data_IF_654076557369
#
_entry.id   IF_654076557369
#
_cell.length_a   1.000
_cell.length_b   1.000
_cell.length_c   1.000
_cell.angle_alpha   90.00
_cell.angle_beta   90.00
_cell.angle_gamma   90.00
#
_symmetry.space_group_name_H-M   'P 1'
#
loop_
_entity.id
_entity.type
_entity.pdbx_description
1 polymer ?
#
# COMPACT_ATOMS: atom_id res chain seq x y z
N UNK A 1 -33.53 -5.80 11.29
CA UNK A 1 -33.09 -4.56 10.18
C UNK A 1 -32.03 -3.70 10.90
N UNK A 2 -30.98 -3.88 10.97
CA UNK A 2 -29.53 -3.33 11.54
C UNK A 2 -29.21 -1.82 11.28
N UNK A 3 -29.40 -0.92 11.66
CA UNK A 3 -28.98 0.51 10.85
C UNK A 3 -27.71 0.56 11.28
N UNK A 4 -27.23 0.11 9.84
CA UNK A 4 -25.72 0.69 9.81
C UNK A 4 -25.49 2.61 9.93
N UNK A 5 -25.56 2.79 11.05
CA UNK A 5 -24.86 3.81 11.31
C UNK A 5 -23.88 4.15 11.34
N UNK A 6 -23.47 4.96 9.79
CA UNK A 6 -22.13 5.16 9.41
C UNK A 6 -21.37 6.30 10.77
N UNK A 7 -20.50 6.11 11.05
CA UNK A 7 -19.72 6.31 12.54
C UNK A 7 -19.21 8.10 11.92
N UNK A 8 -19.34 9.21 12.60
CA UNK A 8 -19.40 10.18 12.18
C UNK A 8 -18.04 10.61 12.33
N UNK A 9 -17.39 11.11 11.44
CA UNK A 9 -15.91 12.09 11.10
C UNK A 9 -15.48 12.46 12.87
N UNK A 10 -14.21 12.21 12.91
CA UNK A 10 -13.41 12.85 14.50
C UNK A 10 -14.39 14.59 14.87
N UNK A 11 -14.68 14.77 13.25
CA UNK A 11 -14.75 16.38 13.49
C UNK A 11 -16.13 16.77 14.13
N UNK A 12 -17.23 15.66 13.53
CA UNK A 12 -18.68 15.96 14.08
C UNK A 12 -19.27 15.15 15.35
N UNK A 13 -18.08 14.92 16.59
CA UNK A 13 -17.98 14.05 17.47
C UNK A 13 -17.75 15.11 18.45
N UNK A 14 -18.83 15.30 19.56
CA UNK A 14 -18.86 15.99 20.67
C UNK A 14 -17.46 15.60 21.45
N UNK A 15 -16.72 16.51 22.40
CA UNK A 15 -15.54 16.50 23.08
C UNK A 15 -16.16 15.27 24.08
N UNK A 16 -16.99 15.09 24.65
CA UNK A 16 -17.18 13.48 25.42
C UNK A 16 -17.78 12.57 24.26
N UNK A 17 -18.07 12.91 23.40
CA UNK A 17 -18.13 11.15 22.69
C UNK A 17 -16.87 11.05 22.28
N UNK A 18 -15.68 11.36 21.77
CA UNK A 18 -14.14 11.47 21.51
C UNK A 18 -14.02 10.87 22.68
N UNK A 19 -14.41 11.33 24.19
CA UNK A 19 -13.19 11.08 25.12
C UNK A 19 -14.26 9.69 25.72
N UNK A 20 -15.07 8.92 25.23
CA UNK A 20 -15.81 7.75 25.53
C UNK A 20 -15.55 6.88 24.97
N UNK A 21 -14.97 7.38 23.56
CA UNK A 21 -14.69 6.43 21.97
C UNK A 21 -12.97 6.25 22.36
N UNK A 22 -12.17 7.06 23.14
CA UNK A 22 -10.78 6.96 23.29
C UNK A 22 -10.74 5.81 24.57
N UNK A 23 -10.78 4.68 24.18
CA UNK A 23 -10.21 3.48 24.95
C UNK A 23 -8.56 3.76 25.01
N UNK A 24 -7.80 2.70 25.43
CA UNK A 24 -6.61 2.62 25.15
C UNK A 24 -6.22 3.02 23.31
N UNK A 25 -5.05 3.76 23.39
CA UNK A 25 -4.83 4.08 22.06
C UNK A 25 -4.76 2.98 21.18
N UNK A 26 -3.93 2.28 21.62
CA UNK A 26 -3.23 0.49 21.71
C UNK A 26 -4.85 -0.33 21.16
N UNK A 27 -5.74 -0.48 21.61
CA UNK A 27 -6.52 -1.24 20.87
C UNK A 27 -7.66 -0.58 19.84
N UNK A 28 -7.17 0.61 19.57
CA UNK A 28 -7.37 0.84 18.15
C UNK A 28 -7.05 -0.12 17.06
N UNK A 29 -8.20 -0.68 16.23
CA UNK A 29 -7.70 -1.11 15.00
C UNK A 29 -6.86 -0.96 14.01
N UNK A 30 -6.41 0.68 13.93
CA UNK A 30 -5.28 0.96 13.08
C UNK A 30 -4.29 1.45 13.91
N UNK A 31 -3.97 1.62 15.27
CA UNK A 31 -3.19 1.93 16.13
C UNK A 31 -1.33 0.69 15.41
N UNK A 32 -1.63 -0.30 15.18
CA UNK A 32 -0.85 -1.41 14.97
C UNK A 32 -0.05 -1.09 13.70
N UNK A 33 -1.25 -0.77 12.27
CA UNK A 33 -0.41 -0.18 11.18
C UNK A 33 0.22 1.16 11.55
N UNK A 34 -0.46 2.18 12.33
CA UNK A 34 0.20 3.63 12.44
C UNK A 34 1.81 3.60 12.73
N UNK A 35 1.67 2.42 14.30
CA UNK A 35 2.98 2.26 14.81
C UNK A 35 3.71 1.52 13.57
N UNK A 36 3.69 0.33 13.25
CA UNK A 36 4.13 -0.56 12.00
C UNK A 36 4.55 0.51 10.68
N UNK A 37 4.50 1.31 10.48
CA UNK A 37 4.77 2.60 9.71
C UNK A 37 5.72 3.65 10.15
N UNK A 38 5.64 3.91 11.13
CA UNK A 38 6.46 4.76 11.97
C UNK A 38 8.13 3.72 12.31
N UNK A 39 7.72 2.59 12.52
CA UNK A 39 8.80 1.46 12.91
C UNK A 39 10.10 1.30 12.24
N UNK A 40 8.96 0.90 10.75
CA UNK A 40 9.94 0.43 9.26
C UNK A 40 10.24 1.53 8.86
N UNK A 41 10.00 3.12 9.27
CA UNK A 41 10.35 3.84 8.60
C UNK A 41 11.48 4.54 9.05
N UNK A 42 11.67 4.73 10.40
CA UNK A 42 11.86 5.41 11.71
C UNK A 42 13.13 5.21 12.83
N UNK A 43 12.58 3.24 12.91
CA UNK A 43 14.13 2.56 13.73
C UNK A 43 14.63 1.91 13.14
N UNK A 44 16.18 2.43 13.00
CA UNK A 44 17.03 1.43 12.88
C UNK A 44 17.07 0.11 13.07
N UNK A 45 16.52 -0.24 14.35
CA UNK A 45 16.69 -2.02 15.01
C UNK A 45 15.49 -2.50 14.26
N UNK A 46 14.50 -1.80 13.60
CA UNK A 46 13.52 -2.34 12.80
C UNK A 46 14.40 -4.23 11.45
N UNK A 47 13.65 -4.92 11.71
CA UNK A 47 14.06 -5.79 10.62
C UNK A 47 13.69 -5.28 8.86
N UNK A 48 12.73 -4.18 9.21
CA UNK A 48 12.43 -3.84 8.04
C UNK A 48 13.13 -2.49 7.80
N UNK A 49 13.82 -2.05 8.41
CA UNK A 49 14.24 -0.70 8.37
C UNK A 49 15.34 -0.49 6.87
N UNK A 50 15.75 -1.53 6.69
CA UNK A 50 16.74 -1.70 5.57
C UNK A 50 15.49 -1.57 3.83
N UNK A 51 14.70 -1.48 4.02
CA UNK A 51 14.00 -1.96 2.78
C UNK A 51 12.72 -0.57 2.72
N UNK A 52 13.03 0.34 3.71
CA UNK A 52 11.90 1.63 4.30
C UNK A 52 13.12 2.82 4.57
N UNK A 53 13.54 2.99 5.61
CA UNK A 53 13.89 4.09 6.60
C UNK A 53 15.18 4.28 5.45
N UNK A 54 16.08 2.71 5.71
CA UNK A 54 17.19 2.62 5.03
C UNK A 54 16.98 3.08 3.17
N UNK A 55 16.03 3.61 2.50
CA UNK A 55 15.79 3.92 1.27
C UNK A 55 15.39 5.03 1.24
N UNK A 56 15.61 5.93 2.44
CA UNK A 56 14.33 7.00 2.35
C UNK A 56 13.25 6.87 2.23
N UNK A 57 12.27 6.35 2.82
CA UNK A 57 10.96 6.27 2.55
C UNK A 57 10.86 6.35 4.70
N UNK A 58 10.07 7.82 4.47
CA UNK A 58 9.47 8.30 5.37
C UNK A 58 8.26 8.48 5.93
N UNK A 59 7.50 8.63 6.93
CA UNK A 59 6.17 8.58 7.27
C UNK A 59 6.21 10.59 6.92
N UNK A 60 5.13 10.66 6.97
CA UNK A 60 4.61 12.39 7.16
C UNK A 60 4.64 13.28 8.68
N UNK A 61 5.33 13.80 8.33
CA UNK A 61 5.97 14.46 9.39
C UNK A 61 4.75 14.52 10.48
N UNK A 62 3.58 15.20 10.37
CA UNK A 62 2.42 15.34 11.16
C UNK A 62 1.97 14.20 11.79
N UNK A 63 2.03 12.80 11.12
CA UNK A 63 2.06 11.92 11.75
C UNK A 63 2.51 11.13 12.29
N UNK A 64 3.49 11.90 13.02
CA UNK A 64 5.19 11.31 13.68
C UNK A 64 5.02 12.20 14.77
N UNK A 65 4.34 13.08 15.28
CA UNK A 65 4.19 14.44 16.22
C UNK A 65 3.78 12.99 17.56
N UNK A 66 4.49 12.94 18.35
CA UNK A 66 4.96 12.46 19.90
C UNK A 66 3.95 13.21 20.78
N UNK A 67 3.80 14.54 20.54
CA UNK A 67 3.03 15.49 21.56
C UNK A 67 1.37 14.77 21.71
N UNK A 68 1.19 14.76 22.94
CA UNK A 68 -0.36 14.66 23.63
C UNK A 68 -1.43 15.20 22.72
N UNK A 69 -2.89 14.91 21.84
CA UNK A 69 -3.88 15.31 21.64
C UNK A 69 -4.15 16.15 22.77
N UNK A 70 -4.55 17.54 22.39
CA UNK A 70 -5.22 18.49 23.02
C UNK A 70 -5.96 18.26 24.09
N UNK A 71 -7.24 17.53 23.35
CA UNK A 71 -8.56 16.97 24.01
C UNK A 71 -8.44 15.39 24.43
N UNK A 72 -7.51 14.84 23.29
CA UNK A 72 -7.75 13.28 23.78
C UNK A 72 -6.31 13.03 24.69
N UNK A 73 -6.18 13.64 25.78
CA UNK A 73 -4.91 13.87 26.57
C UNK A 73 -4.30 12.33 26.43
N UNK A 74 -4.91 10.81 26.09
CA UNK A 74 -4.01 9.96 26.04
C UNK A 74 -3.55 9.21 24.91
N UNK A 75 -4.02 9.72 23.59
CA UNK A 75 -3.40 9.72 22.49
C UNK A 75 -2.16 10.79 22.53
N UNK A 76 -1.78 10.34 21.11
CA UNK A 76 -0.65 11.37 20.17
C UNK A 76 -1.54 12.38 18.64
N UNK A 77 -0.86 13.14 18.90
CA UNK A 77 -1.90 13.79 17.98
C UNK A 77 -1.51 13.36 17.15
N UNK A 78 0.13 12.55 16.65
CA UNK A 78 0.56 12.38 15.01
C UNK A 78 -1.10 10.91 14.94
N UNK A 79 -0.93 10.21 15.69
CA UNK A 79 -2.02 9.26 15.46
C UNK A 79 -3.50 9.39 15.37
N UNK A 80 -3.81 10.68 16.23
CA UNK A 80 -5.10 11.70 15.73
C UNK A 80 -4.66 11.57 14.41
N UNK A 81 -3.91 12.60 13.81
CA UNK A 81 -4.43 13.16 12.52
C UNK A 81 -4.16 12.52 11.39
N UNK A 82 -3.33 10.83 11.60
CA UNK A 82 -3.25 9.80 10.93
C UNK A 82 -5.12 9.70 10.46
N UNK A 83 -5.28 8.99 11.62
CA UNK A 83 -6.83 8.99 11.51
C UNK A 83 -8.10 9.45 10.92
N UNK A 84 -7.75 11.06 11.21
CA UNK A 84 -8.39 11.38 10.53
C UNK A 84 -8.43 12.06 8.84
N UNK A 85 -6.84 11.62 8.69
CA UNK A 85 -6.86 11.47 7.05
C UNK A 85 -7.49 10.14 6.58
N UNK A 86 -7.61 9.06 7.00
CA UNK A 86 -7.62 7.31 6.75
C UNK A 86 -9.38 7.80 6.71
N UNK A 87 -9.83 8.62 7.91
CA UNK A 87 -11.62 8.59 7.63
C UNK A 87 -11.92 9.65 6.53
N UNK A 88 -11.55 10.75 6.77
CA UNK A 88 -12.00 11.13 5.53
C UNK A 88 -11.72 11.15 4.01
N UNK A 89 -10.50 10.49 3.50
CA UNK A 89 -9.89 9.95 2.39
C UNK A 89 -10.01 8.67 2.02
N UNK A 90 -9.82 7.72 2.85
CA UNK A 90 -10.20 6.30 2.52
C UNK A 90 -10.53 5.51 2.98
N UNK A 91 -11.57 5.86 3.94
CA UNK A 91 -13.02 5.49 4.27
C UNK A 91 -12.71 4.34 5.56
N UNK A 92 -13.56 3.20 5.44
CA UNK A 92 -13.65 2.24 6.12
C UNK A 92 -13.10 0.99 5.89
N UNK A 93 -12.23 0.72 6.27
CA UNK A 93 -11.21 -0.93 6.46
C UNK A 93 -12.10 -1.97 6.03
N UNK A 94 -12.18 -1.98 4.49
CA UNK A 94 -12.43 -3.80 4.33
C UNK A 94 -11.89 -4.83 4.65
N UNK A 95 -12.29 -5.86 5.28
CA UNK A 95 -11.49 -7.20 5.21
C UNK A 95 -10.91 -7.92 4.81
N UNK A 96 -9.37 -7.96 5.13
CA UNK A 96 -8.38 -8.99 3.65
C UNK A 96 -7.49 -7.71 2.89
N UNK A 97 -7.85 -6.62 3.69
CA UNK A 97 -7.57 -5.03 3.04
C UNK A 97 -6.17 -4.59 4.12
N UNK A 98 -5.40 -4.08 3.36
CA UNK A 98 -3.99 -3.38 4.48
C UNK A 98 -4.06 -2.16 3.99
N UNK A 99 -3.25 -1.09 4.68
CA UNK A 99 -2.97 -0.02 4.29
C UNK A 99 -1.93 -0.37 3.18
N UNK A 100 -1.87 0.50 1.99
CA UNK A 100 -0.93 0.04 1.21
C UNK A 100 -0.25 1.98 0.45
N UNK A 101 0.46 2.01 -0.30
CA UNK A 101 1.21 3.04 -0.40
C UNK A 101 0.83 3.02 -2.06
N UNK A 102 0.58 4.04 -2.68
CA UNK A 102 0.09 3.99 -4.49
C UNK A 102 1.19 4.09 -5.46
N UNK A 103 2.24 4.98 -4.68
CA UNK A 103 3.56 4.90 -5.32
C UNK A 103 4.43 4.52 -3.95
N UNK A 104 4.93 3.01 -4.08
CA UNK A 104 6.03 2.32 -3.86
C UNK A 104 7.64 3.12 -3.31
N UNK A 105 8.28 4.36 -4.20
CA UNK A 105 8.85 4.97 -4.01
C UNK A 105 8.65 6.05 -2.95
N UNK A 106 7.58 6.64 -2.70
CA UNK A 106 7.43 7.20 -1.92
C UNK A 106 6.93 6.94 -0.53
N UNK A 107 6.80 8.14 0.22
CA UNK A 107 6.62 7.89 1.78
C UNK A 107 4.96 7.45 2.27
N UNK A 108 5.13 7.35 3.40
CA UNK A 108 3.63 7.48 3.92
C UNK A 108 3.06 8.94 4.27
N UNK A 109 2.25 9.50 3.36
CA UNK A 109 1.50 10.31 3.15
C UNK A 109 0.25 10.93 2.61
N UNK A 110 -0.21 11.99 2.47
CA UNK A 110 -1.50 12.19 1.80
C UNK A 110 -1.24 12.15 1.13
N UNK A 111 -2.03 11.79 0.10
CA UNK A 111 -2.45 11.66 -1.60
C UNK A 111 -2.11 10.42 -2.14
N UNK A 112 -1.04 9.46 -0.86
CA UNK A 112 -0.14 8.35 -1.36
C UNK A 112 -1.07 7.24 -0.68
N UNK A 113 -1.72 7.17 -0.03
CA UNK A 113 -2.27 6.00 0.69
C UNK A 113 -3.73 5.43 0.19
N UNK A 114 -3.91 4.16 -0.01
CA UNK A 114 -4.89 3.25 -0.27
C UNK A 114 -5.07 1.89 0.75
N UNK A 115 -6.23 1.76 0.90
CA UNK A 115 -6.64 -0.03 1.04
C UNK A 115 -6.26 -0.58 -0.28
N UNK A 116 -5.45 -1.70 0.09
CA UNK A 116 -5.55 -2.81 -0.82
C UNK A 116 -5.60 -4.37 -0.47
N UNK A 117 -6.13 -5.26 -1.35
CA UNK A 117 -6.20 -6.39 -0.69
C UNK A 117 -4.76 -7.17 -1.29
N UNK A 118 -4.37 -8.29 -1.23
CA UNK A 118 -3.34 -8.77 -1.52
C UNK A 118 -2.73 -9.10 -2.95
N UNK A 119 -4.02 -9.15 -3.83
CA UNK A 119 -3.95 -8.99 -5.19
C UNK A 119 -3.02 -7.67 -5.41
N UNK A 120 -3.91 -6.75 -5.18
CA UNK A 120 -3.23 -5.26 -5.41
C UNK A 120 -1.87 -4.97 -5.11
N UNK A 121 -1.55 -5.55 -3.82
CA UNK A 121 -0.03 -5.31 -3.34
C UNK A 121 0.74 -6.37 -4.11
N UNK A 122 0.48 -7.63 -4.53
CA UNK A 122 1.40 -8.47 -5.44
C UNK A 122 1.53 -7.77 -6.93
N UNK A 123 0.97 -6.76 -7.02
CA UNK A 123 1.14 -5.94 -8.30
C UNK A 123 1.87 -5.04 -8.17
N UNK A 124 2.01 -4.53 -7.26
CA UNK A 124 2.87 -3.12 -6.83
C UNK A 124 3.89 -3.80 -6.13
N UNK A 125 4.71 -4.84 -6.12
CA UNK A 125 5.54 -5.17 -5.74
C UNK A 125 6.94 -5.37 -6.85
N UNK A 126 7.93 -4.82 -6.59
CA UNK A 126 8.91 -4.09 -7.19
C UNK A 126 9.58 -5.56 -8.18
N UNK A 127 9.89 -5.86 -9.61
CA UNK A 127 9.99 -6.89 -9.98
C UNK A 127 11.19 -7.69 -9.62
N UNK A 128 10.99 -8.62 -9.11
CA UNK A 128 12.19 -9.50 -8.33
C UNK A 128 13.14 -10.28 -9.10
N UNK A 129 12.92 -10.47 -10.62
CA UNK A 129 13.74 -11.12 -11.60
C UNK A 129 15.05 -10.69 -11.64
N UNK A 130 16.28 -11.49 -12.20
CA UNK A 130 17.26 -10.74 -12.97
C UNK A 130 17.31 -9.84 -14.01
N UNK A 131 16.17 -9.83 -15.25
CA UNK A 131 16.06 -8.79 -16.21
C UNK A 131 15.78 -7.37 -15.58
N UNK A 132 14.72 -7.03 -14.41
CA UNK A 132 14.24 -5.77 -14.09
C UNK A 132 13.02 -5.63 -14.79
N UNK A 133 12.65 -6.37 -15.60
CA UNK A 133 11.02 -6.21 -16.34
C UNK A 133 10.66 -7.07 -15.90
N UNK A 134 8.70 -7.01 -15.84
CA UNK A 134 8.24 -7.77 -15.68
C UNK A 134 7.71 -8.74 -16.64
N UNK A 135 7.32 -10.19 -16.58
CA UNK A 135 7.11 -11.12 -17.31
C UNK A 135 7.86 -11.99 -18.49
N UNK A 136 9.39 -11.06 -17.95
CA UNK A 136 10.65 -10.81 -19.07
C UNK A 136 11.55 -12.04 -18.35
N UNK A 137 11.93 -12.89 -18.65
CA UNK A 137 13.04 -14.34 -18.30
C UNK A 137 13.98 -14.60 -19.33
N UNK A 138 15.53 -14.65 -18.76
CA UNK A 138 16.22 -14.98 -19.29
C UNK A 138 16.70 -16.62 -19.63
N UNK A 139 16.46 -16.75 -21.00
CA UNK A 139 16.69 -18.27 -21.58
C UNK A 139 18.05 -19.04 -20.84
N UNK A 140 18.15 -20.33 -20.22
CA UNK A 140 19.36 -20.45 -19.94
C UNK A 140 20.11 -20.68 -21.30
N UNK A 141 21.68 -20.70 -21.00
CA UNK A 141 22.43 -20.72 -21.83
C UNK A 141 22.35 -20.08 -23.32
N UNK A 142 21.94 -18.90 -23.39
CA UNK A 142 21.22 -18.18 -24.66
C UNK A 142 21.18 -16.56 -23.86
N UNK A 143 21.22 -15.95 -25.45
CA UNK A 143 21.42 -14.30 -25.07
C UNK A 143 20.01 -13.77 -25.01
N UNK A 144 19.01 -14.79 -25.75
CA UNK A 144 17.50 -14.32 -25.53
C UNK A 144 16.34 -14.30 -24.36
N UNK A 145 15.44 -13.75 -24.73
CA UNK A 145 14.81 -13.25 -23.82
C UNK A 145 12.85 -14.20 -24.39
N UNK A 146 12.77 -14.40 -22.85
CA UNK A 146 11.21 -15.11 -23.20
C UNK A 146 10.01 -14.37 -22.20
N UNK A 147 9.21 -14.16 -23.39
CA UNK A 147 7.84 -13.89 -22.03
C UNK A 147 7.22 -14.74 -21.89
N UNK A 148 6.48 -15.25 -20.48
CA UNK A 148 5.26 -15.08 -20.40
C UNK A 148 4.68 -14.80 -18.90
N UNK A 149 3.20 -14.59 -19.03
CA UNK A 149 2.45 -14.69 -17.71
C UNK A 149 1.16 -15.19 -17.55
N UNK A 150 0.63 -14.64 -16.22
CA UNK A 150 -0.64 -15.33 -16.27
C UNK A 150 -1.55 -14.52 -16.43
N UNK A 151 -3.13 -15.20 -16.87
CA UNK A 151 -4.00 -14.50 -16.69
C UNK A 151 -5.31 -15.11 -16.30
N UNK A 152 -5.97 -14.98 -14.78
CA UNK A 152 -6.49 -15.85 -14.10
C UNK A 152 -6.19 -17.40 -13.91
N UNK A 153 -6.00 -18.52 -14.09
CA UNK A 153 -5.39 -19.96 -14.07
C UNK A 153 -4.74 -20.17 -15.41
N UNK A 154 -4.74 -19.53 -16.67
CA UNK A 154 -4.33 -19.61 -17.81
C UNK A 154 -2.58 -18.61 -18.17
N UNK A 155 -1.67 -19.59 -18.58
CA UNK A 155 -0.23 -19.38 -18.78
C UNK A 155 -0.30 -18.92 -20.29
N UNK A 156 -0.10 -17.73 -20.51
CA UNK A 156 0.24 -16.73 -21.82
C UNK A 156 2.11 -17.12 -21.96
N UNK A 157 2.52 -17.29 -23.01
CA UNK A 157 3.70 -17.52 -23.78
C UNK A 157 3.48 -16.44 -25.16
N UNK A 158 4.64 -15.67 -25.01
CA UNK A 158 4.54 -14.93 -26.31
C UNK A 158 5.15 -15.06 -27.46
N UNK A 159 6.69 -15.78 -26.57
CA UNK A 159 7.66 -16.49 -27.43
C UNK A 159 9.03 -15.49 -26.89
N UNK A 160 10.08 -16.08 -27.72
CA UNK A 160 11.50 -15.59 -27.76
C UNK A 160 12.01 -14.19 -28.34
N UNK A 161 13.02 -13.29 -27.87
CA UNK A 161 13.10 -12.15 -28.22
C UNK A 161 14.66 -11.68 -28.39
N UNK A 162 15.36 -11.06 -28.83
CA UNK A 162 16.71 -10.85 -29.05
C UNK A 162 16.76 -9.85 -27.84
N UNK A 163 16.21 -8.91 -27.53
CA UNK A 163 16.43 -8.24 -26.35
C UNK A 163 15.48 -8.00 -25.43
N UNK A 164 15.97 -7.61 -23.91
CA UNK A 164 14.64 -7.88 -22.95
C UNK A 164 13.48 -6.50 -23.05
N UNK A 165 14.44 -5.57 -23.77
CA UNK A 165 13.47 -4.75 -24.03
C UNK A 165 11.94 -5.00 -25.05
N UNK A 166 12.55 -5.30 -26.33
CA UNK A 166 11.42 -6.04 -27.09
C UNK A 166 10.64 -7.20 -26.46
N UNK A 167 11.22 -7.63 -25.41
CA UNK A 167 10.31 -8.62 -24.88
C UNK A 167 9.16 -7.95 -23.82
N UNK A 168 9.79 -6.90 -23.26
CA UNK A 168 8.81 -6.16 -22.75
C UNK A 168 7.95 -5.32 -23.17
N UNK A 169 7.98 -4.92 -24.02
CA UNK A 169 6.76 -4.03 -24.71
C UNK A 169 6.16 -5.17 -25.37
N UNK A 170 6.83 -6.68 -25.89
CA UNK A 170 5.54 -7.27 -26.40
C UNK A 170 4.75 -7.90 -25.09
N UNK A 171 5.07 -7.60 -24.12
CA UNK A 171 4.58 -8.33 -22.90
C UNK A 171 3.58 -7.76 -22.26
N UNK A 172 3.66 -5.97 -22.54
CA UNK A 172 3.09 -4.62 -22.26
C UNK A 172 1.69 -4.69 -23.42
N UNK A 173 2.01 -4.57 -24.61
CA UNK A 173 1.02 -5.21 -25.65
C UNK A 173 0.17 -5.61 -25.49
N UNK A 174 0.60 -7.08 -25.49
CA UNK A 174 -0.47 -8.21 -25.24
C UNK A 174 -1.23 -7.98 -23.80
N UNK A 175 -0.78 -7.70 -22.64
CA UNK A 175 -1.25 -7.39 -21.73
C UNK A 175 -2.42 -6.24 -21.63
N UNK A 176 -2.20 -5.46 -22.54
CA UNK A 176 -3.31 -3.96 -22.56
C UNK A 176 -4.16 -4.65 -23.43
N UNK A 177 -4.07 -5.67 -24.53
CA UNK A 177 -5.09 -6.42 -25.27
C UNK A 177 -5.74 -7.07 -24.50
N UNK A 178 -4.96 -7.82 -24.16
CA UNK A 178 -5.88 -9.07 -22.43
C UNK A 178 -6.72 -8.07 -21.76
N UNK A 179 -6.42 -6.54 -21.26
CA UNK A 179 -7.14 -5.72 -20.23
C UNK A 179 -8.42 -5.31 -21.23
N UNK A 180 -8.28 -4.94 -22.34
CA UNK A 180 -9.16 -4.27 -23.01
C UNK A 180 -10.39 -5.00 -23.57
N UNK A 181 -11.82 -4.78 -23.39
CA UNK A 181 -12.79 -5.55 -24.16
C UNK A 181 -13.00 -5.29 -25.59
N UNK A 182 -12.97 -6.40 -26.48
CA UNK A 182 -13.01 -6.37 -27.69
C UNK A 182 -14.08 -5.82 -28.12
N UNK A 183 -15.06 -5.88 -27.42
CA UNK A 183 -16.69 -5.41 -27.76
C UNK A 183 -17.07 -3.95 -27.42
N UNK A 184 -16.36 -3.08 -28.42
CA UNK A 184 -17.00 -1.80 -28.61
C UNK A 184 -17.83 -1.43 -30.02
#
# INVERSE_FOLDING_TARGET
MFFNMARPALKELSLQQIQSRAGAMNKHPLYNTWRGMLERCHSINSISYERYGGKGISVFEEWRNKARHPQIKRWSLGFCLFLEYVENNLGEKKEGYSLDRINSSLGYRPGNLRWADASLQKKNQKVKNQTGYKYVYAIANSTNWQVEYKVGKKRIYLGVFKTKEEAYFAALASRLETMWPKDL
#
